data_IF_757440654750
#
_entry.id   IF_757440654750
#
_cell.length_a   1.000
_cell.length_b   1.000
_cell.length_c   1.000
_cell.angle_alpha   90.00
_cell.angle_beta   90.00
_cell.angle_gamma   90.00
#
_symmetry.space_group_name_H-M   'P 1'
#
loop_
_entity.id
_entity.type
_entity.pdbx_description
1 polymer ?
#
# COMPACT_ATOMS: atom_id res chain seq x y z
N UNK A 1 -11.90 -16.95 -5.40
CA UNK A 1 -10.98 -15.84 -4.56
C UNK A 1 -9.39 -16.15 -5.16
N UNK A 2 -8.87 -17.25 -5.29
CA UNK A 2 -7.17 -17.34 -6.36
C UNK A 2 -7.61 -17.12 -7.29
N UNK A 3 -8.05 -16.95 -8.60
CA UNK A 3 -7.93 -16.40 -10.19
C UNK A 3 -8.51 -15.05 -9.63
N UNK A 4 -9.09 -14.35 -8.62
CA UNK A 4 -8.97 -12.58 -8.57
C UNK A 4 -7.75 -12.10 -8.09
N UNK A 5 -7.24 -13.12 -7.35
CA UNK A 5 -5.95 -12.24 -6.81
C UNK A 5 -4.39 -12.97 -7.64
N UNK A 6 -4.97 -13.52 -8.80
CA UNK A 6 -4.35 -13.96 -9.59
C UNK A 6 -4.43 -13.06 -11.32
N UNK A 7 -5.48 -12.20 -11.07
CA UNK A 7 -5.83 -11.21 -12.08
C UNK A 7 -5.31 -9.91 -11.50
N UNK A 8 -5.26 -9.09 -10.65
CA UNK A 8 -4.93 -8.40 -9.45
C UNK A 8 -3.64 -8.29 -9.68
N UNK A 9 -2.66 -9.43 -9.39
CA UNK A 9 -1.47 -9.84 -9.49
C UNK A 9 -0.60 -9.51 -10.88
N UNK A 10 -1.39 -9.99 -11.89
CA UNK A 10 -1.00 -9.75 -13.26
C UNK A 10 -1.00 -8.49 -13.69
N UNK A 11 -1.86 -7.77 -13.00
CA UNK A 11 -1.76 -6.25 -13.50
C UNK A 11 -0.92 -5.54 -12.68
N UNK A 12 -0.81 -5.88 -11.33
CA UNK A 12 0.19 -5.50 -11.07
C UNK A 12 1.77 -5.42 -11.60
N UNK A 13 1.80 -6.48 -11.78
CA UNK A 13 3.04 -6.93 -12.74
C UNK A 13 3.16 -6.15 -13.93
N UNK A 14 2.26 -5.90 -15.01
CA UNK A 14 2.27 -4.99 -15.53
C UNK A 14 2.63 -3.51 -15.28
N UNK A 15 1.99 -3.29 -14.36
CA UNK A 15 2.10 -1.89 -13.81
C UNK A 15 3.43 -1.33 -13.29
N UNK A 16 4.46 -2.52 -13.01
CA UNK A 16 5.43 -2.45 -12.59
C UNK A 16 6.47 -2.63 -14.18
N UNK A 17 6.42 -3.11 -14.72
CA UNK A 17 6.64 -2.92 -16.05
C UNK A 17 6.42 -2.23 -16.29
N UNK A 18 5.19 -1.46 -16.80
CA UNK A 18 5.20 0.31 -17.29
C UNK A 18 5.98 1.29 -16.91
N UNK A 19 6.15 1.17 -15.61
CA UNK A 19 6.62 2.47 -14.80
C UNK A 19 8.50 2.12 -15.22
N UNK A 20 8.82 1.00 -15.26
CA UNK A 20 10.43 1.41 -15.80
C UNK A 20 10.33 2.24 -16.87
N UNK A 21 9.78 2.91 -17.40
CA UNK A 21 9.98 3.91 -18.51
C UNK A 21 9.16 5.09 -18.19
N UNK A 22 8.37 5.08 -18.05
CA UNK A 22 7.39 5.90 -18.17
C UNK A 22 6.71 6.21 -16.02
N UNK A 23 6.44 7.15 -15.73
CA UNK A 23 6.22 7.63 -14.49
C UNK A 23 4.46 7.14 -14.58
N UNK A 24 4.15 6.80 -13.28
CA UNK A 24 2.46 6.34 -12.74
C UNK A 24 1.44 7.15 -13.65
N UNK A 25 1.68 8.25 -13.05
CA UNK A 25 1.29 9.94 -13.57
C UNK A 25 0.51 10.35 -15.08
N UNK A 26 1.47 9.44 -15.94
CA UNK A 26 1.62 9.10 -17.32
C UNK A 26 0.81 7.96 -18.05
N UNK A 27 0.93 6.60 -17.10
CA UNK A 27 0.13 5.82 -17.67
C UNK A 27 -1.54 5.47 -17.45
N UNK A 28 -1.96 5.15 -18.82
CA UNK A 28 -3.27 5.29 -19.15
C UNK A 28 -3.71 3.82 -18.73
N UNK A 29 -4.68 4.15 -18.57
CA UNK A 29 -5.67 2.45 -18.13
C UNK A 29 -5.58 1.68 -19.00
N UNK A 30 -5.80 2.76 -20.52
CA UNK A 30 -5.91 2.03 -21.43
C UNK A 30 -4.52 0.84 -22.34
N UNK A 31 -3.75 1.65 -21.70
CA UNK A 31 -1.96 0.77 -21.98
C UNK A 31 -1.99 -0.49 -21.18
N UNK A 32 -2.39 -0.37 -19.76
CA UNK A 32 -1.93 -1.21 -18.97
C UNK A 32 -3.10 -2.20 -19.17
N UNK A 33 -4.26 -2.34 -19.66
CA UNK A 33 -5.26 -3.49 -19.48
C UNK A 33 -4.85 -3.98 -20.49
N UNK A 34 -4.54 -3.40 -21.86
CA UNK A 34 -3.90 -3.82 -23.54
C UNK A 34 -2.45 -4.46 -23.04
N UNK A 35 -1.63 -4.38 -22.04
CA UNK A 35 -0.21 -5.13 -21.59
C UNK A 35 -0.79 -6.14 -20.96
N UNK A 36 -1.44 -6.21 -19.82
CA UNK A 36 -2.01 -7.11 -18.75
C UNK A 36 -2.70 -8.05 -19.31
N UNK A 37 -3.26 -8.24 -20.64
CA UNK A 37 -4.33 -8.98 -21.36
C UNK A 37 -5.88 -9.08 -20.56
N UNK A 38 -6.17 -7.78 -20.29
CA UNK A 38 -7.67 -7.52 -19.96
C UNK A 38 -8.44 -6.87 -20.59
N UNK A 39 -10.08 -6.86 -19.79
CA UNK A 39 -10.77 -5.88 -20.68
C UNK A 39 -10.78 -4.45 -19.80
N UNK A 40 -11.11 -3.24 -20.05
CA UNK A 40 -11.13 -2.12 -19.68
C UNK A 40 -12.40 -2.88 -17.92
N UNK A 41 -13.51 -3.31 -18.54
CA UNK A 41 -14.55 -3.34 -17.41
C UNK A 41 -14.12 -4.43 -16.78
N UNK A 42 -13.11 -5.53 -16.66
CA UNK A 42 -12.41 -6.38 -15.14
C UNK A 42 -11.48 -5.29 -15.16
N UNK A 43 -10.72 -4.83 -15.38
CA UNK A 43 -10.14 -3.15 -14.70
C UNK A 43 -11.03 -2.74 -13.67
N UNK A 44 -11.99 -2.11 -14.26
CA UNK A 44 -12.92 -0.87 -12.77
C UNK A 44 -13.54 -1.99 -12.04
N UNK A 45 -14.01 -3.69 -12.15
CA UNK A 45 -14.35 -4.35 -11.32
C UNK A 45 -13.17 -4.35 -9.90
N UNK A 46 -12.61 -3.90 -10.85
CA UNK A 46 -10.91 -4.58 -9.16
C UNK A 46 -10.70 -3.25 -9.04
N UNK A 47 -10.39 -2.26 -10.02
CA UNK A 47 -9.11 -0.73 -9.38
C UNK A 47 -10.02 0.38 -10.20
N UNK A 48 -10.39 1.43 -8.82
CA UNK A 48 -11.11 2.85 -9.47
C UNK A 48 -10.08 3.22 -10.58
N UNK A 49 -8.76 3.28 -10.20
CA UNK A 49 -7.72 4.28 -10.98
C UNK A 49 -6.38 3.35 -11.35
N UNK A 50 -5.61 4.02 -11.75
CA UNK A 50 -4.36 3.20 -12.35
C UNK A 50 -3.44 3.59 -10.56
N UNK A 51 -3.98 4.65 -9.45
CA UNK A 51 -2.67 4.88 -8.56
C UNK A 51 -3.75 3.35 -7.39
N UNK A 52 -5.00 3.05 -7.70
CA UNK A 52 -5.32 2.01 -6.57
C UNK A 52 -5.14 0.41 -6.81
N UNK A 53 -3.99 0.12 -8.08
CA UNK A 53 -3.29 -0.89 -8.34
C UNK A 53 -2.20 -1.01 -7.57
N UNK A 54 -1.53 0.57 -7.07
CA UNK A 54 -0.60 0.23 -6.34
C UNK A 54 -0.77 0.57 -5.00
N UNK A 55 -1.95 1.10 -4.58
CA UNK A 55 -2.82 0.90 -3.23
C UNK A 55 -3.02 -0.28 -2.69
N UNK A 56 -3.70 -1.04 -3.66
CA UNK A 56 -4.18 -2.37 -3.58
C UNK A 56 -2.86 -2.87 -3.20
N UNK A 57 -2.01 -3.58 -4.00
CA UNK A 57 -0.51 -4.41 -3.38
C UNK A 57 -0.17 -3.19 -2.59
N UNK A 58 0.23 -2.74 -1.75
CA UNK A 58 0.69 -2.18 -0.80
C UNK A 58 0.10 -3.03 0.61
N UNK A 59 -1.92 -2.41 0.19
CA UNK A 59 -2.81 -2.92 1.14
C UNK A 59 -2.67 -4.45 1.93
N UNK A 60 -2.25 -5.37 0.17
CA UNK A 60 -1.90 -6.47 0.31
C UNK A 60 -1.06 -7.01 1.04
N UNK A 61 0.22 -6.14 0.82
CA UNK A 61 1.48 -6.24 2.57
C UNK A 61 0.73 -5.90 3.57
N UNK A 62 0.36 -5.09 3.48
CA UNK A 62 -0.56 -4.56 5.26
C UNK A 62 -1.07 -6.05 5.57
N UNK A 63 -2.27 -6.33 5.18
CA UNK A 63 -2.77 -7.94 5.63
C UNK A 63 -1.62 -9.00 5.71
N UNK A 64 -1.20 -8.86 5.40
CA UNK A 64 0.50 -10.30 5.39
C UNK A 64 1.68 -9.68 6.80
N UNK A 65 1.30 -8.31 7.39
CA UNK A 65 2.37 -7.94 8.17
C UNK A 65 1.59 -6.57 9.27
N UNK A 66 1.08 -5.63 9.23
CA UNK A 66 0.78 -4.75 10.18
C UNK A 66 -0.66 -4.74 10.49
N UNK A 67 -1.20 -5.32 9.83
CA UNK A 67 -3.12 -5.98 10.29
C UNK A 67 -2.67 -7.38 11.09
N UNK A 68 -1.94 -8.12 11.15
CA UNK A 68 -1.61 -9.16 12.41
C UNK A 68 -0.82 -8.82 13.95
N UNK A 69 -0.86 -7.48 13.97
CA UNK A 69 -0.43 -6.93 15.36
C UNK A 69 -1.72 -7.07 16.01
N UNK A 70 -1.60 -7.47 17.33
CA UNK A 70 -2.71 -8.24 17.94
C UNK A 70 -3.14 -9.68 17.79
N UNK A 71 -3.04 -10.01 16.61
CA UNK A 71 -3.41 -11.08 16.37
C UNK A 71 -2.28 -12.50 16.76
N UNK A 72 -1.19 -12.29 17.68
CA UNK A 72 -0.25 -13.11 17.47
C UNK A 72 0.60 -12.51 17.20
N UNK A 73 1.00 -11.87 16.65
CA UNK A 73 2.07 -10.95 15.69
C UNK A 73 2.28 -9.18 16.58
N UNK A 74 3.52 -9.55 17.30
CA UNK A 74 4.01 -8.63 17.65
C UNK A 74 4.51 -7.69 16.87
N UNK A 75 4.56 -6.17 17.30
CA UNK A 75 4.67 -4.94 16.73
C UNK A 75 6.09 -4.64 15.82
N UNK A 76 7.06 -5.26 16.42
CA UNK A 76 8.40 -5.67 15.82
C UNK A 76 8.72 -6.71 14.90
N UNK A 77 8.05 -7.70 14.51
CA UNK A 77 7.79 -8.76 13.66
C UNK A 77 7.20 -8.52 12.59
N UNK A 78 5.93 -7.88 12.85
CA UNK A 78 5.30 -6.70 11.59
C UNK A 78 5.59 -5.70 10.84
N UNK A 79 6.48 -5.02 11.69
CA UNK A 79 7.41 -4.23 10.71
C UNK A 79 8.34 -4.54 10.31
N UNK A 80 9.38 -5.90 10.69
CA UNK A 80 9.77 -6.42 9.64
C UNK A 80 9.45 -7.22 8.40
N UNK A 81 8.33 -7.73 8.87
CA UNK A 81 7.73 -8.46 7.41
C UNK A 81 7.49 -7.20 6.50
N UNK A 82 6.87 -6.14 6.98
CA UNK A 82 6.47 -4.93 6.16
C UNK A 82 8.02 -4.62 5.04
N UNK A 83 8.55 -4.71 5.88
CA UNK A 83 10.32 -3.76 5.30
C UNK A 83 10.71 -4.72 3.98
N UNK A 84 10.42 -6.21 4.66
CA UNK A 84 11.07 -7.19 3.87
C UNK A 84 10.40 -7.23 2.48
N UNK A 85 9.02 -7.40 2.49
CA UNK A 85 8.35 -7.43 1.51
C UNK A 85 8.21 -6.01 0.55
N UNK A 86 8.35 -4.73 0.98
CA UNK A 86 8.87 -3.49 0.18
C UNK A 86 10.16 -3.34 -0.42
N UNK A 87 11.36 -4.03 0.10
CA UNK A 87 12.79 -4.45 0.07
C UNK A 87 12.94 -5.44 -1.39
N UNK A 88 11.96 -6.22 -1.24
CA UNK A 88 11.60 -7.39 -2.30
C UNK A 88 11.41 -6.56 -3.60
N UNK A 89 10.01 -5.76 -3.51
CA UNK A 89 10.23 -4.93 -4.58
C UNK A 89 10.08 -3.31 -4.54
N UNK A 90 11.17 -3.57 -4.11
CA UNK A 90 11.85 -2.23 -4.19
C UNK A 90 11.44 -1.16 -5.41
N UNK A 91 11.81 -1.70 -6.49
CA UNK A 91 11.40 -1.18 -7.60
C UNK A 91 10.33 -0.56 -8.06
N UNK A 92 9.19 -1.65 -7.72
CA UNK A 92 7.84 -1.23 -7.60
C UNK A 92 7.36 0.02 -6.97
N UNK A 93 7.96 -0.23 -5.75
CA UNK A 93 7.71 1.15 -4.31
C UNK A 93 8.10 2.33 -4.92
N UNK A 94 9.36 1.97 -4.96
CA UNK A 94 10.07 3.35 -5.20
C UNK A 94 9.75 4.57 -6.17
N UNK A 95 9.22 3.88 -7.71
CA UNK A 95 8.75 3.90 -8.87
C UNK A 95 7.25 5.21 -8.27
N UNK A 96 6.15 4.07 -7.72
CA UNK A 96 4.83 4.27 -6.95
C UNK A 96 4.82 5.40 -6.02
N UNK A 97 6.00 5.58 -5.20
CA UNK A 97 5.70 6.28 -4.44
C UNK A 97 6.29 7.79 -4.41
N UNK A 98 6.82 8.06 -5.73
CA UNK A 98 7.65 9.13 -6.79
C UNK A 98 6.06 10.27 -6.94
N UNK A 99 4.88 9.42 -6.71
CA UNK A 99 3.71 10.42 -7.52
C UNK A 99 3.28 11.13 -6.32
N UNK A 100 2.83 12.41 -6.51
CA UNK A 100 2.21 13.55 -5.40
C UNK A 100 0.91 13.20 -5.52
N UNK A 101 0.02 12.19 -6.70
CA UNK A 101 -1.43 12.27 -6.91
C UNK A 101 -2.18 12.45 -5.49
N UNK A 102 -3.28 12.58 -4.94
CA UNK A 102 -4.02 12.55 -3.89
C UNK A 102 -4.22 10.91 -3.64
N UNK A 103 -4.39 10.24 -4.60
CA UNK A 103 -4.30 8.29 -4.68
C UNK A 103 -3.16 7.69 -4.73
N UNK A 104 -2.49 8.43 -4.38
CA UNK A 104 -0.82 8.00 -4.55
C UNK A 104 -0.60 7.19 -3.64
N UNK A 105 -0.07 6.03 -3.87
CA UNK A 105 -0.05 4.72 -2.75
C UNK A 105 1.01 5.87 -1.33
N UNK A 106 1.78 6.40 -1.44
CA UNK A 106 2.52 7.67 -0.91
C UNK A 106 1.23 8.07 0.70
N UNK A 107 0.12 8.67 -0.10
CA UNK A 107 -0.78 9.59 0.50
C UNK A 107 -1.80 8.58 1.23
N UNK A 108 -1.96 7.21 0.21
CA UNK A 108 -2.96 6.22 1.12
C UNK A 108 -2.68 5.49 1.95
N UNK A 109 -1.11 5.00 2.06
CA UNK A 109 0.00 4.30 3.31
C UNK A 109 -0.01 5.63 4.52
N UNK A 110 0.03 6.05 3.97
CA UNK A 110 0.38 7.29 5.68
C UNK A 110 -1.15 7.24 6.34
N UNK A 111 -2.26 7.65 5.69
CA UNK A 111 -3.71 7.53 6.14
C UNK A 111 -3.92 6.22 7.06
N UNK A 112 -3.96 5.15 5.95
CA UNK A 112 -4.81 3.87 6.90
C UNK A 112 -3.25 3.25 7.69
N UNK A 113 -2.30 3.39 7.49
CA UNK A 113 -1.39 2.89 8.72
C UNK A 113 -1.40 4.26 9.97
N UNK A 114 -1.98 4.96 9.36
CA UNK A 114 -2.18 6.07 11.27
C UNK A 114 -3.70 5.44 11.20
N UNK A 115 -4.14 5.41 10.85
CA UNK A 115 -5.90 4.94 11.33
C UNK A 115 -5.97 3.80 12.01
N UNK A 116 -5.22 2.50 11.00
CA UNK A 116 -4.81 1.21 11.91
C UNK A 116 -4.20 1.50 13.50
N UNK A 117 -2.98 2.15 13.85
CA UNK A 117 -2.61 2.19 15.00
C UNK A 117 -3.77 3.44 16.36
N UNK A 118 -4.02 4.34 15.64
CA UNK A 118 -5.27 4.86 15.94
C UNK A 118 -6.42 4.04 16.37
N UNK A 119 -6.96 2.97 16.33
CA UNK A 119 -7.62 1.74 16.62
C UNK A 119 -6.87 0.59 17.19
N UNK A 120 -5.94 0.40 16.98
CA UNK A 120 -5.11 -1.18 17.64
C UNK A 120 -4.46 -1.16 18.68
N UNK A 121 -3.59 0.13 19.07
CA UNK A 121 -3.67 0.38 20.50
C UNK A 121 -4.13 0.50 21.56
N UNK A 122 -5.16 1.16 21.44
CA UNK A 122 -6.17 1.57 22.23
C UNK A 122 -7.19 -0.19 22.45
N UNK A 123 -7.27 -1.48 21.84
CA UNK A 123 -7.31 -2.32 21.90
C UNK A 123 -6.59 -3.13 22.23
N UNK A 124 -4.80 -3.17 22.16
CA UNK A 124 -4.38 -4.09 23.15
C UNK A 124 -3.45 -3.26 24.33
N UNK A 125 -4.03 -1.98 24.33
CA UNK A 125 -3.35 -1.20 25.73
C UNK A 125 -4.66 -1.54 26.80
N UNK A 126 -5.79 -1.45 26.43
CA UNK A 126 -6.96 -1.54 27.23
C UNK A 126 -7.69 -0.01 28.08
N UNK A 127 -7.37 0.92 26.76
CA UNK A 127 -7.37 2.48 27.31
C UNK A 127 -7.09 3.26 26.22
N UNK A 128 -8.43 3.82 25.97
CA UNK A 128 -8.03 4.83 25.09
C UNK A 128 -7.15 5.91 24.68
N UNK A 129 -6.55 6.32 23.64
CA UNK A 129 -5.39 6.92 23.50
C UNK A 129 -5.79 8.53 24.33
N UNK A 130 -5.09 9.43 24.35
CA UNK A 130 -5.13 10.59 24.64
C UNK A 130 -4.70 11.75 23.57
N UNK A 131 -5.27 12.81 23.71
CA UNK A 131 -4.93 13.61 22.38
C UNK A 131 -3.35 13.24 21.99
N UNK A 132 -2.99 13.65 22.76
CA UNK A 132 -1.05 13.96 22.68
C UNK A 132 -0.58 12.59 22.16
N UNK A 133 -0.87 11.05 22.66
CA UNK A 133 -0.69 10.04 22.32
C UNK A 133 -1.06 9.68 20.90
N UNK A 134 -2.13 10.27 20.47
CA UNK A 134 -2.83 10.65 18.50
C UNK A 134 -1.68 11.60 18.01
N UNK A 135 -1.79 12.33 18.28
CA UNK A 135 -0.48 13.34 17.61
C UNK A 135 1.00 12.45 17.67
N UNK A 136 1.20 11.67 18.36
CA UNK A 136 2.55 10.68 18.54
C UNK A 136 2.84 9.88 17.54
N UNK A 137 1.08 9.22 17.32
CA UNK A 137 1.20 8.19 16.45
C UNK A 137 0.84 8.57 14.88
N UNK A 138 0.19 9.47 15.01
CA UNK A 138 0.28 10.23 13.20
C UNK A 138 1.76 10.93 13.21
N UNK A 139 2.54 11.85 13.90
CA UNK A 139 4.17 11.65 13.54
C UNK A 139 4.87 11.08 13.40
N UNK A 140 4.53 9.52 14.09
CA UNK A 140 5.34 7.91 13.79
C UNK A 140 5.36 8.01 12.73
N UNK A 141 3.53 7.79 11.82
CA UNK A 141 3.52 7.42 10.63
C UNK A 141 3.81 8.21 9.90
N UNK A 142 4.23 9.53 9.87
CA UNK A 142 4.08 10.34 8.72
C UNK A 142 5.98 10.41 8.80
N UNK A 143 6.49 10.34 9.55
CA UNK A 143 8.01 10.00 9.66
C UNK A 143 8.32 8.65 9.14
N UNK A 144 8.04 7.53 9.68
CA UNK A 144 8.06 6.30 8.91
C UNK A 144 7.95 6.38 6.95
N UNK A 145 6.75 7.07 6.75
CA UNK A 145 6.41 6.85 5.11
C UNK A 145 7.94 7.85 4.86
N UNK A 146 8.31 9.14 5.08
CA UNK A 146 8.62 9.56 4.92
C UNK A 146 10.64 8.92 4.51
N UNK A 147 10.94 8.48 5.61
CA UNK A 147 11.78 7.60 5.61
C UNK A 147 11.93 6.33 4.37
N UNK A 148 10.83 5.90 4.40
CA UNK A 148 10.29 4.77 3.25
C UNK A 148 10.54 5.13 1.93
N UNK A 149 10.70 6.58 1.88
CA UNK A 149 10.35 7.16 0.21
C UNK A 149 12.68 7.78 -0.20
N UNK A 150 12.85 7.32 0.78
CA UNK A 150 14.11 7.70 0.37
C UNK A 150 15.56 6.67 0.06
#
# INVERSE_FOLDING_TARGET
MQRQLETRMRVVRTLDRLMQSTPIDKIKVTDLCREADIGRATFYEYFENIYAVATWYYSHLLDQSLYLIGEGVDFQTAHVRLFESLLQDRSFFTRAFRSSDYNSVYNYGNRIIADHYLQIIPQISGKPLSPDEEMHVRLFTAGAAFLTTE
#
